data_IF_722897603395
#
_entry.id   IF_722897603395
#
_cell.length_a   1.000
_cell.length_b   1.000
_cell.length_c   1.000
_cell.angle_alpha   90.00
_cell.angle_beta   90.00
_cell.angle_gamma   90.00
#
_symmetry.space_group_name_H-M   'P 1'
#
loop_
_entity.id
_entity.type
_entity.pdbx_description
1 polymer ?
#
# COMPACT_ATOMS: atom_id res chain seq x y z
N UNK A 1 -5.38 -18.84 -5.06
CA UNK A 1 -5.82 -19.58 -6.15
C UNK A 1 -5.28 -20.86 -6.20
N UNK A 2 -6.56 -22.11 -5.62
CA UNK A 2 -6.60 -23.57 -6.41
C UNK A 2 -7.82 -23.03 -7.33
N UNK A 3 -7.57 -23.03 -8.40
CA UNK A 3 -7.74 -22.52 -10.09
C UNK A 3 -8.03 -23.86 -10.01
N UNK A 4 -7.53 -24.58 -11.62
CA UNK A 4 -7.39 -26.04 -12.51
C UNK A 4 -6.57 -27.17 -11.99
N UNK A 5 -5.99 -26.68 -10.79
CA UNK A 5 -4.84 -26.91 -10.28
C UNK A 5 -6.00 -28.64 -9.35
N UNK A 6 -7.37 -28.42 -9.17
CA UNK A 6 -7.95 -29.69 -7.95
C UNK A 6 -7.68 -31.31 -8.68
N UNK A 7 -7.04 -30.97 -9.84
CA UNK A 7 -6.89 -31.98 -10.22
C UNK A 7 -5.31 -32.90 -9.78
N UNK A 8 -4.45 -31.76 -9.99
CA UNK A 8 -2.93 -31.55 -9.03
C UNK A 8 -3.19 -32.59 -8.30
N UNK A 9 -3.53 -31.75 -7.57
CA UNK A 9 -3.45 -31.94 -5.56
C UNK A 9 -3.76 -32.96 -5.36
N UNK A 10 -4.99 -33.21 -6.06
CA UNK A 10 -5.87 -34.64 -5.85
C UNK A 10 -4.91 -36.09 -6.24
N UNK A 11 -4.06 -35.59 -7.41
CA UNK A 11 -3.08 -36.81 -8.03
C UNK A 11 -1.70 -37.08 -7.49
N UNK A 12 -1.48 -35.80 -7.21
CA UNK A 12 -0.40 -35.70 -5.58
C UNK A 12 -0.19 -36.49 -4.39
N UNK A 13 -1.84 -36.06 -3.99
CA UNK A 13 -2.12 -37.17 -2.66
C UNK A 13 -2.49 -38.47 -3.09
N UNK A 14 -2.83 -38.72 -4.38
CA UNK A 14 -3.25 -40.24 -4.26
C UNK A 14 -2.00 -41.38 -4.29
N UNK A 15 -0.85 -40.51 -4.91
CA UNK A 15 0.42 -40.96 -4.74
C UNK A 15 1.23 -40.90 -3.03
N UNK A 16 1.35 -39.70 -2.74
CA UNK A 16 1.70 -39.60 -1.86
C UNK A 16 0.46 -39.10 -0.46
N UNK A 17 -0.55 -39.83 0.14
CA UNK A 17 -0.83 -39.44 1.10
C UNK A 17 -0.88 -38.57 2.37
N UNK A 18 -0.07 -38.40 2.42
CA UNK A 18 0.77 -37.34 3.88
C UNK A 18 1.51 -36.50 3.06
N UNK A 19 1.29 -36.08 1.73
CA UNK A 19 1.37 -34.61 1.46
C UNK A 19 0.29 -33.50 1.92
N UNK A 20 0.86 -32.74 2.34
CA UNK A 20 0.14 -31.16 2.73
C UNK A 20 0.28 -30.49 1.80
N UNK A 21 -1.13 -29.41 1.13
CA UNK A 21 -1.34 -28.91 0.30
C UNK A 21 -1.71 -27.36 1.28
N UNK A 22 -0.85 -26.27 0.80
CA UNK A 22 -1.21 -24.67 1.05
C UNK A 22 -1.98 -24.02 0.52
N UNK A 23 -2.29 -22.63 0.37
CA UNK A 23 -2.80 -21.87 -0.40
C UNK A 23 -1.39 -20.82 -0.42
N UNK A 24 -1.26 -19.94 -1.62
CA UNK A 24 -0.02 -19.20 -1.35
C UNK A 24 0.04 -18.14 -0.90
N UNK A 25 0.60 -18.26 0.02
CA UNK A 25 0.78 -17.02 1.40
C UNK A 25 0.51 -15.24 0.20
N UNK A 26 1.16 -15.62 -0.76
CA UNK A 26 0.97 -13.62 -1.43
C UNK A 26 -0.55 -13.97 -1.94
N UNK A 27 -1.02 -14.83 -2.31
CA UNK A 27 -2.61 -14.70 -2.35
C UNK A 27 -3.70 -14.59 -1.26
N UNK A 28 -3.17 -15.07 -0.31
CA UNK A 28 -3.82 -14.41 1.00
C UNK A 28 -3.64 -13.53 1.56
N UNK A 29 -2.13 -13.02 1.25
CA UNK A 29 -1.56 -11.48 1.65
C UNK A 29 -2.71 -10.66 1.06
N UNK A 30 -2.33 -10.87 -0.66
CA UNK A 30 -3.28 -9.88 -0.84
C UNK A 30 -4.75 -9.62 -0.43
N UNK A 31 -5.59 -10.84 -0.46
CA UNK A 31 -7.04 -10.65 0.39
C UNK A 31 -6.84 -9.63 1.53
N UNK A 32 -6.07 -9.87 2.89
CA UNK A 32 -5.53 -8.80 3.42
C UNK A 32 -5.77 -7.07 3.32
N UNK A 33 -4.79 -7.38 2.23
CA UNK A 33 -4.71 -6.01 1.72
C UNK A 33 -5.64 -4.82 1.65
N UNK A 34 -6.71 -5.93 1.03
CA UNK A 34 -8.24 -5.16 0.73
C UNK A 34 -9.49 -4.68 1.41
N UNK A 35 -9.42 -4.79 2.47
CA UNK A 35 -10.04 -4.05 3.74
C UNK A 35 -9.22 -2.65 4.33
N UNK A 36 -9.96 -1.94 3.62
CA UNK A 36 -9.86 -0.43 3.90
C UNK A 36 -10.89 0.20 3.99
N UNK A 37 -10.80 1.32 4.56
CA UNK A 37 -12.15 2.42 5.07
C UNK A 37 -12.49 2.98 3.09
N UNK A 38 -14.10 3.11 3.52
CA UNK A 38 -14.49 4.05 2.70
C UNK A 38 -13.70 5.06 2.11
N UNK A 39 -13.31 6.05 3.14
CA UNK A 39 -12.64 7.44 2.88
C UNK A 39 -11.53 7.03 2.58
N UNK A 40 -10.44 6.40 3.02
CA UNK A 40 -9.15 6.05 2.45
C UNK A 40 -9.17 5.14 0.48
N UNK A 41 -10.21 4.78 0.89
CA UNK A 41 -10.39 3.60 -0.62
C UNK A 41 -10.52 5.07 -1.64
N UNK A 42 -11.50 6.35 -1.47
CA UNK A 42 -11.55 7.44 -2.04
C UNK A 42 -10.37 8.16 -2.15
N UNK A 43 -9.52 8.04 -1.44
CA UNK A 43 -8.51 8.86 -1.46
C UNK A 43 -7.76 8.27 -2.59
N UNK A 44 -7.60 6.83 -2.80
CA UNK A 44 -6.66 5.72 -3.33
C UNK A 44 -7.55 6.10 -4.78
N UNK A 45 -8.48 6.05 -4.82
CA UNK A 45 -9.49 5.90 -6.25
C UNK A 45 -9.04 7.60 -6.92
N UNK A 46 -9.39 8.84 -6.36
CA UNK A 46 -8.92 9.88 -6.65
C UNK A 46 -7.29 9.48 -7.18
N UNK A 47 -6.40 9.39 -6.43
CA UNK A 47 -4.94 9.44 -6.94
C UNK A 47 -4.86 8.68 -8.25
N UNK A 48 -5.58 7.77 -8.16
CA UNK A 48 -5.50 6.59 -9.87
C UNK A 48 -5.78 7.89 -10.92
N UNK A 49 -7.06 8.25 -10.65
CA UNK A 49 -7.85 9.40 -11.68
C UNK A 49 -6.82 10.26 -12.15
N UNK A 50 -6.16 10.96 -10.73
CA UNK A 50 -5.42 11.97 -11.22
C UNK A 50 -3.88 11.11 -12.06
N UNK A 51 -3.63 10.25 -11.98
CA UNK A 51 -2.09 9.81 -12.48
C UNK A 51 -3.38 9.13 -14.31
N UNK A 52 -4.19 9.11 -13.98
CA UNK A 52 -4.68 8.48 -15.30
C UNK A 52 -5.41 9.53 -16.08
N UNK A 53 -5.43 10.72 -15.80
CA UNK A 53 -6.13 12.04 -16.41
C UNK A 53 -4.61 12.26 -17.59
N UNK A 54 -3.28 12.67 -16.53
CA UNK A 54 -1.82 12.66 -17.12
C UNK A 54 -1.47 12.16 -18.30
N UNK A 55 -1.69 10.58 -17.69
CA UNK A 55 -1.49 9.45 -19.15
C UNK A 55 -2.15 9.17 -19.77
N UNK A 56 -3.45 9.47 -19.78
CA UNK A 56 -4.27 9.43 -20.79
C UNK A 56 -4.18 9.82 -22.07
N UNK A 57 -3.07 10.74 -22.51
CA UNK A 57 -3.01 11.74 -23.81
C UNK A 57 -1.43 11.61 -23.68
N UNK A 58 -0.65 11.10 -24.96
CA UNK A 58 0.99 11.21 -24.82
C UNK A 58 1.55 12.91 -24.18
N UNK A 59 0.63 13.86 -25.27
CA UNK A 59 1.38 15.04 -25.07
C UNK A 59 0.71 15.26 -23.74
N UNK A 60 -0.01 15.11 -22.68
CA UNK A 60 0.11 15.14 -21.64
C UNK A 60 1.37 14.71 -20.56
N UNK A 61 1.29 13.43 -20.86
CA UNK A 61 2.55 12.50 -20.19
C UNK A 61 4.00 13.86 -21.03
N UNK A 62 3.83 14.04 -21.90
CA UNK A 62 5.06 14.96 -22.29
C UNK A 62 5.32 16.28 -21.46
N UNK A 63 4.68 17.05 -21.60
CA UNK A 63 3.94 18.35 -20.99
C UNK A 63 4.64 18.13 -19.58
N UNK A 64 3.95 17.13 -19.31
CA UNK A 64 4.20 16.95 -17.36
C UNK A 64 5.54 16.64 -16.97
N UNK A 65 6.10 15.70 -17.64
CA UNK A 65 7.57 15.21 -17.82
C UNK A 65 8.08 16.53 -17.87
N UNK A 66 8.32 17.30 -18.93
CA UNK A 66 8.98 18.48 -19.43
C UNK A 66 9.02 19.59 -17.94
N UNK A 67 7.66 20.13 -17.36
CA UNK A 67 7.74 21.02 -15.78
C UNK A 67 8.56 19.61 -15.04
N UNK A 68 8.74 18.78 -14.52
CA UNK A 68 8.80 17.97 -14.05
C UNK A 68 11.02 18.32 -13.98
N UNK A 69 11.00 18.12 -15.17
CA UNK A 69 12.23 18.17 -15.19
C UNK A 69 13.07 19.79 -15.02
N UNK A 70 12.03 20.63 -15.36
CA UNK A 70 12.35 22.53 -15.41
C UNK A 70 12.27 22.54 -13.93
N UNK A 71 11.14 21.60 -12.83
CA UNK A 71 11.40 22.04 -11.47
C UNK A 71 12.41 21.41 -10.81
N UNK A 72 13.20 20.58 -11.44
CA UNK A 72 14.72 19.83 -10.84
C UNK A 72 13.99 18.56 -9.82
N UNK A 73 12.89 17.77 -10.29
CA UNK A 73 12.43 16.90 -9.68
C UNK A 73 13.19 15.60 -10.24
N UNK A 74 13.30 14.76 -8.79
CA UNK A 74 13.60 13.65 -8.94
C UNK A 74 13.06 12.65 -9.63
N UNK A 75 12.12 12.61 -9.72
CA UNK A 75 11.18 11.68 -10.87
C UNK A 75 10.57 12.65 -11.77
N UNK A 76 10.37 12.26 -12.96
CA UNK A 76 9.69 13.19 -14.08
C UNK A 76 8.66 12.45 -14.50
N UNK A 77 7.95 11.02 -13.95
CA UNK A 77 6.90 10.66 -14.67
C UNK A 77 6.12 10.02 -13.17
N UNK A 78 4.99 10.08 -13.74
CA UNK A 78 3.59 9.38 -13.03
C UNK A 78 3.91 7.64 -13.35
N UNK A 79 3.33 7.07 -12.50
CA UNK A 79 3.38 5.35 -12.22
C UNK A 79 1.56 5.31 -12.55
N UNK A 80 1.23 3.94 -13.65
CA UNK A 80 0.53 3.33 -14.10
C UNK A 80 0.40 2.56 -12.73
N UNK A 81 -1.05 1.88 -12.48
CA UNK A 81 -1.02 1.08 -11.46
C UNK A 81 -2.38 0.15 -12.77
N UNK A 82 -1.93 -0.98 -12.15
CA UNK A 82 -2.68 -2.55 -12.71
C UNK A 82 -3.72 -3.22 -11.58
N UNK A 83 -4.93 -2.92 -11.21
CA UNK A 83 -5.50 -3.83 -10.00
C UNK A 83 -4.58 -5.06 -10.20
N UNK A 84 -4.09 -6.15 -10.79
CA UNK A 84 -3.70 -6.75 -11.12
C UNK A 84 -2.32 -7.06 -9.96
N UNK A 85 -1.22 -5.85 -9.92
CA UNK A 85 -0.28 -6.11 -9.32
C UNK A 85 -0.12 -5.05 -7.82
N UNK A 86 -0.66 -5.47 -6.95
CA UNK A 86 -1.12 -4.48 -5.37
C UNK A 86 0.42 -3.60 -5.00
N UNK A 87 1.75 -4.96 -5.80
CA UNK A 87 2.87 -3.99 -5.30
C UNK A 87 2.74 -2.76 -6.35
N UNK A 88 2.41 -2.41 -7.02
CA UNK A 88 2.16 -1.18 -7.98
C UNK A 88 1.56 -0.03 -6.83
N UNK A 89 0.85 -0.17 -6.31
CA UNK A 89 -0.08 0.68 -5.45
C UNK A 89 0.74 1.34 -4.71
N UNK A 90 1.76 0.75 -4.09
CA UNK A 90 2.28 2.16 -3.01
C UNK A 90 3.53 2.44 -4.05
N UNK A 91 4.17 2.11 -4.68
CA UNK A 91 4.91 2.76 -5.46
C UNK A 91 3.93 4.02 -6.43
N UNK A 92 2.93 3.72 -7.06
CA UNK A 92 2.27 4.77 -7.21
C UNK A 92 2.10 5.95 -6.47
N UNK A 93 1.42 5.38 -5.05
CA UNK A 93 1.08 6.75 -4.25
C UNK A 93 2.49 7.35 -3.78
N UNK A 94 3.51 6.72 -3.71
CA UNK A 94 4.44 7.58 -3.33
C UNK A 94 5.33 8.32 -4.35
N UNK A 95 4.78 8.15 -5.50
CA UNK A 95 5.44 8.86 -6.56
C UNK A 95 4.56 10.00 -6.88
N UNK A 96 3.28 10.28 -6.71
CA UNK A 96 2.43 10.77 -6.71
C UNK A 96 1.92 11.86 -5.87
N UNK A 97 3.32 11.24 -4.05
CA UNK A 97 3.50 12.20 -3.01
C UNK A 97 4.05 12.39 -3.53
N UNK A 98 5.53 12.34 -3.94
CA UNK A 98 6.49 13.43 -4.44
C UNK A 98 6.51 14.06 -5.56
N UNK A 99 5.78 14.06 -6.19
CA UNK A 99 5.39 15.13 -7.15
C UNK A 99 4.42 15.82 -7.16
N UNK A 100 3.55 16.11 -5.77
CA UNK A 100 2.76 17.03 -5.57
C UNK A 100 2.68 18.40 -5.90
N UNK A 101 4.06 19.37 -5.65
CA UNK A 101 4.17 20.20 -6.05
C UNK A 101 4.39 20.63 -7.80
N UNK A 102 4.80 19.54 -8.91
CA UNK A 102 4.81 19.45 -9.94
C UNK A 102 3.18 19.36 -10.47
N UNK A 103 2.05 18.41 -10.01
CA UNK A 103 1.23 18.30 -9.98
C UNK A 103 0.24 19.48 -10.37
N UNK A 104 0.36 20.33 -8.63
CA UNK A 104 -0.26 21.69 -8.68
C UNK A 104 0.24 22.90 -10.05
N UNK A 105 1.54 22.83 -9.77
CA UNK A 105 1.76 23.75 -10.82
C UNK A 105 1.33 23.34 -12.14
N UNK A 106 1.43 21.96 -12.78
CA UNK A 106 0.26 21.25 -13.99
C UNK A 106 -0.82 21.69 -13.83
N UNK A 107 -1.62 21.54 -12.54
CA UNK A 107 -3.58 21.70 -13.14
C UNK A 107 -3.71 23.37 -12.71
N UNK A 108 -2.89 24.61 -12.75
CA UNK A 108 -2.70 25.84 -13.05
C UNK A 108 -3.30 26.08 -14.44
N UNK A 109 -2.51 25.83 -15.14
CA UNK A 109 -3.11 25.69 -16.61
C UNK A 109 -3.83 24.91 -17.53
N UNK A 110 -3.96 23.71 -16.78
CA UNK A 110 -5.03 22.52 -17.12
C UNK A 110 -6.08 22.00 -16.28
N UNK A 111 -6.90 22.40 -16.36
CA UNK A 111 -7.65 21.90 -15.59
C UNK A 111 -8.46 20.70 -15.42
N UNK A 112 -8.81 20.27 -14.23
CA UNK A 112 -9.07 18.80 -13.85
C UNK A 112 -9.89 18.84 -12.60
N UNK A 113 -10.88 17.99 -12.85
CA UNK A 113 -12.00 18.36 -11.44
C UNK A 113 -11.43 17.55 -10.00
N UNK A 114 -10.65 16.85 -10.11
CA UNK A 114 -9.75 16.84 -8.65
C UNK A 114 -8.44 17.32 -8.16
N UNK A 115 -8.48 18.46 -9.42
CA UNK A 115 -6.90 19.78 -8.74
C UNK A 115 -7.09 20.05 -7.57
N UNK A 116 -8.06 20.56 -7.29
CA UNK A 116 -8.32 20.95 -5.20
C UNK A 116 -7.97 20.15 -4.26
N UNK A 117 -7.72 18.75 -4.92
CA UNK A 117 -7.57 17.51 -3.55
C UNK A 117 -5.58 17.82 -3.56
N UNK A 118 -5.13 18.30 -4.47
CA UNK A 118 -3.46 18.78 -4.22
C UNK A 118 -3.41 20.01 -2.85
N UNK A 119 -4.40 20.69 -2.76
CA UNK A 119 -4.59 21.44 -1.78
C UNK A 119 -4.93 21.47 -0.61
N UNK A 120 -5.49 20.28 -0.37
CA UNK A 120 -6.44 19.83 0.70
C UNK A 120 -5.46 18.79 1.64
N UNK A 121 -4.92 19.63 2.57
CA UNK A 121 -4.61 19.23 3.82
C UNK A 121 -4.75 17.79 4.33
N UNK A 122 -5.24 17.67 4.52
CA UNK A 122 -6.81 16.54 5.00
C UNK A 122 -6.30 15.32 3.93
N UNK A 123 -6.46 15.39 2.53
CA UNK A 123 -6.20 14.36 1.78
C UNK A 123 -4.76 14.38 1.26
N UNK A 124 -3.29 15.02 1.54
CA UNK A 124 -2.33 15.13 1.14
C UNK A 124 -1.88 14.12 2.45
N UNK A 125 -2.16 14.66 3.67
CA UNK A 125 -2.29 13.61 4.96
C UNK A 125 -2.79 12.10 4.99
N UNK A 126 -3.61 11.98 4.05
CA UNK A 126 -4.43 10.48 3.87
C UNK A 126 -3.35 9.82 2.97
N UNK A 127 -3.31 10.65 1.98
CA UNK A 127 -1.89 10.09 0.55
C UNK A 127 -0.50 9.54 0.84
N UNK A 128 0.18 10.26 2.29
CA UNK A 128 1.13 10.54 2.79
C UNK A 128 1.55 9.12 3.52
N UNK A 129 0.00 8.52 4.46
CA UNK A 129 0.05 7.77 5.18
C UNK A 129 -0.02 6.15 4.33
N UNK A 130 -1.36 6.35 3.48
CA UNK A 130 -1.49 5.74 2.43
C UNK A 130 -0.04 4.98 1.70
N UNK A 131 0.46 6.07 1.22
CA UNK A 131 2.03 5.91 0.81
C UNK A 131 3.03 4.91 1.72
N UNK A 132 3.14 5.15 2.58
CA UNK A 132 3.54 4.40 3.53
C UNK A 132 3.28 3.10 4.03
N UNK A 133 2.22 2.92 4.50
CA UNK A 133 1.44 1.96 4.85
C UNK A 133 1.79 0.87 3.74
N UNK A 134 0.90 1.21 2.55
CA UNK A 134 1.39 0.04 1.56
C UNK A 134 2.90 0.13 0.80
N UNK A 135 4.23 0.81 1.06
CA UNK A 135 5.21 0.74 1.20
C UNK A 135 5.65 -0.30 2.46
N UNK A 136 5.45 -0.09 3.41
CA UNK A 136 5.68 -1.43 4.88
C UNK A 136 5.00 -3.05 4.09
N UNK A 137 3.88 -3.04 3.74
CA UNK A 137 3.19 -4.00 3.01
C UNK A 137 3.64 -4.81 1.68
N UNK A 138 4.14 -3.74 0.85
CA UNK A 138 4.81 -3.94 -0.04
C UNK A 138 6.61 -4.61 0.32
N UNK A 139 7.18 -4.57 0.93
CA UNK A 139 8.52 -4.64 1.84
C UNK A 139 8.49 -6.16 2.18
N UNK A 140 7.09 -6.18 3.06
CA UNK A 140 7.07 -7.61 3.51
C UNK A 140 6.60 -8.94 1.92
N UNK A 141 5.96 -8.21 1.55
CA UNK A 141 5.79 -9.55 0.33
C UNK A 141 6.72 -9.47 -0.49
N UNK A 142 7.77 -8.41 -0.89
CA UNK A 142 9.43 -8.70 -1.54
C UNK A 142 10.01 -9.66 -0.75
N UNK A 143 10.36 -9.31 0.44
CA UNK A 143 10.37 -10.23 1.55
C UNK A 143 10.34 -11.70 1.90
N UNK A 144 9.25 -12.12 1.06
CA UNK A 144 8.18 -13.35 0.74
C UNK A 144 8.43 -13.67 -0.19
N UNK A 145 8.81 -12.99 -0.95
CA UNK A 145 9.17 -13.72 -2.76
C UNK A 145 10.44 -13.87 -3.01
N UNK A 146 11.25 -13.43 -1.98
CA UNK A 146 12.70 -13.62 -1.96
C UNK A 146 13.32 -14.90 -2.27
N UNK A 147 14.07 -15.11 -3.14
CA UNK A 147 14.90 -16.64 -3.96
C UNK A 147 15.00 -18.06 -3.10
N UNK A 148 15.27 -17.10 -1.80
CA UNK A 148 16.07 -18.32 -0.86
C UNK A 148 14.70 -18.46 0.46
N UNK A 149 13.81 -17.63 0.61
CA UNK A 149 12.58 -17.83 1.41
C UNK A 149 12.30 -19.06 1.89
N UNK A 150 12.14 -19.61 2.98
CA UNK A 150 11.48 -20.88 3.33
C UNK A 150 10.61 -20.84 4.10
N UNK A 151 9.92 -21.64 4.42
CA UNK A 151 8.55 -21.83 5.13
C UNK A 151 8.26 -20.93 6.72
N UNK A 152 9.38 -21.99 7.17
CA UNK A 152 9.50 -21.19 8.46
C UNK A 152 10.13 -19.61 8.81
N UNK A 153 11.04 -19.07 7.24
CA UNK A 153 11.24 -17.54 7.30
C UNK A 153 9.92 -16.78 6.81
N UNK A 154 9.18 -17.44 6.30
CA UNK A 154 8.08 -17.03 6.20
C UNK A 154 7.20 -16.82 7.06
N UNK A 155 6.85 -17.70 7.69
CA UNK A 155 5.95 -17.89 9.30
C UNK A 155 6.83 -17.09 10.01
N UNK A 156 8.02 -16.58 10.18
CA UNK A 156 8.72 -15.52 11.45
C UNK A 156 7.85 -14.32 11.13
N UNK A 157 7.64 -14.09 9.81
CA UNK A 157 7.86 -12.58 9.05
C UNK A 157 6.69 -12.17 9.29
N UNK A 158 5.15 -13.26 9.50
CA UNK A 158 4.01 -13.50 9.24
C UNK A 158 3.89 -13.01 10.80
N UNK A 159 4.57 -13.86 12.39
CA UNK A 159 4.19 -13.48 13.52
C UNK A 159 4.53 -12.49 13.85
N UNK A 160 5.77 -11.88 12.97
CA UNK A 160 6.30 -10.29 13.76
C UNK A 160 5.67 -8.97 13.00
N UNK A 161 4.71 -9.65 12.08
CA UNK A 161 3.90 -8.17 11.26
C UNK A 161 2.55 -7.67 12.06
N UNK A 162 1.83 -8.96 12.88
CA UNK A 162 1.27 -7.97 13.52
C UNK A 162 1.80 -7.43 14.87
N UNK A 163 2.96 -8.19 15.71
CA UNK A 163 3.48 -6.65 16.38
C UNK A 163 3.59 -5.80 15.50
N UNK A 164 4.16 -5.71 14.80
CA UNK A 164 4.61 -4.50 14.02
C UNK A 164 3.61 -3.21 13.94
N UNK A 165 2.12 -4.20 13.35
CA UNK A 165 1.16 -3.26 13.52
C UNK A 165 0.74 -2.61 14.78
N UNK A 166 0.56 -3.51 15.87
CA UNK A 166 0.37 -3.09 17.19
C UNK A 166 1.82 -1.86 17.75
N UNK A 167 2.58 -2.08 17.36
CA UNK A 167 3.79 -0.81 17.98
C UNK A 167 3.15 0.74 17.04
N UNK A 168 2.77 0.21 15.53
CA UNK A 168 2.02 1.29 14.88
C UNK A 168 1.39 2.17 15.32
N UNK A 169 0.18 0.92 15.76
CA UNK A 169 -1.33 1.79 16.51
C UNK A 169 -0.78 2.33 17.88
N UNK A 170 -0.30 2.25 19.09
CA UNK A 170 0.32 2.54 20.19
C UNK A 170 0.92 3.74 19.50
N UNK A 171 1.99 4.07 18.48
CA UNK A 171 2.46 5.00 17.92
C UNK A 171 1.56 6.17 17.67
N UNK A 172 0.68 6.03 16.92
CA UNK A 172 -0.31 7.08 16.82
C UNK A 172 -1.41 7.33 17.56
N UNK A 173 -1.58 6.35 18.82
CA UNK A 173 -1.87 6.85 19.98
C UNK A 173 -1.13 8.24 20.72
N UNK A 174 0.09 7.87 20.43
CA UNK A 174 0.57 8.72 21.59
C UNK A 174 1.19 10.28 20.39
N UNK A 175 0.21 10.44 19.25
CA UNK A 175 0.36 10.99 17.81
C UNK A 175 2.10 11.11 17.27
N UNK A 176 3.23 9.96 17.52
CA UNK A 176 4.05 9.80 16.76
C UNK A 176 3.75 9.39 15.60
N UNK A 177 4.32 9.63 14.27
CA UNK A 177 4.43 9.42 13.11
C UNK A 177 5.67 9.02 12.73
N UNK A 178 6.72 8.61 13.29
CA UNK A 178 8.01 8.32 12.83
C UNK A 178 7.99 7.22 12.12
N UNK A 179 7.44 5.98 12.65
CA UNK A 179 7.06 5.02 11.93
C UNK A 179 6.42 5.00 9.83
N UNK A 180 5.71 6.05 9.58
CA UNK A 180 5.50 6.68 8.70
C UNK A 180 6.39 8.00 8.11
N UNK A 181 7.34 7.50 7.45
CA UNK A 181 7.99 8.57 7.16
C UNK A 181 7.75 9.82 6.55
N UNK A 182 7.05 9.29 5.37
CA UNK A 182 6.42 10.66 4.32
C UNK A 182 5.41 11.66 5.34
N UNK A 183 4.79 10.69 6.04
CA UNK A 183 3.42 11.64 7.01
C UNK A 183 4.40 12.65 7.95
N UNK A 184 5.18 11.77 8.40
CA UNK A 184 5.60 12.74 9.48
C UNK A 184 6.63 13.98 9.05
N UNK A 185 7.40 13.59 7.69
CA UNK A 185 8.18 14.75 7.15
C UNK A 185 7.02 15.77 6.45
N UNK A 186 5.57 15.27 5.96
CA UNK A 186 4.41 16.14 5.77
C UNK A 186 4.25 17.36 6.98
N UNK A 187 3.82 16.08 8.08
CA UNK A 187 3.25 17.01 9.18
C UNK A 187 4.87 18.07 9.89
N UNK A 188 5.90 17.87 9.66
CA UNK A 188 6.86 18.80 10.40
C UNK A 188 7.03 19.98 8.76
N UNK A 189 6.74 19.84 7.77
CA UNK A 189 6.73 20.84 6.64
C UNK A 189 5.61 21.33 6.69
N UNK A 190 4.37 20.82 7.09
CA UNK A 190 3.16 21.86 7.45
C UNK A 190 2.55 22.66 8.24
N UNK A 191 3.97 22.46 9.36
CA UNK A 191 3.46 22.65 10.85
C UNK A 191 2.39 22.52 11.60
N UNK A 192 1.96 21.45 11.12
CA UNK A 192 0.01 21.25 11.52
C UNK A 192 0.00 20.04 11.63
N UNK A 193 -0.62 19.70 12.67
CA UNK A 193 -0.78 18.74 13.49
C UNK A 193 -1.71 17.95 12.66
N UNK A 194 -2.30 16.44 12.67
CA UNK A 194 -2.91 15.55 12.19
C UNK A 194 -4.01 15.67 12.48
N UNK A 195 -5.23 15.64 12.13
CA UNK A 195 -6.67 16.28 12.13
C UNK A 195 -7.25 14.50 12.87
N UNK A 196 -8.07 15.07 14.43
CA UNK A 196 -8.16 13.86 14.69
C UNK A 196 -9.12 12.84 13.73
N UNK A 197 -9.89 12.96 13.00
CA UNK A 197 -10.58 12.09 12.73
C UNK A 197 -9.84 11.33 11.19
N UNK A 198 -8.48 11.77 11.20
CA UNK A 198 -8.00 10.69 9.77
C UNK A 198 -6.84 10.15 10.68
N UNK A 199 -6.38 10.45 12.35
CA UNK A 199 -5.90 9.84 13.03
C UNK A 199 -6.18 8.57 13.54
N UNK A 200 -7.66 8.57 14.16
CA UNK A 200 -9.06 7.16 14.09
C UNK A 200 -9.11 6.82 13.24
N UNK A 201 -8.79 7.04 11.69
CA UNK A 201 -8.84 6.50 10.62
C UNK A 201 -7.94 5.67 10.23
N UNK A 202 -6.59 6.17 10.97
CA UNK A 202 -5.26 5.42 10.65
C UNK A 202 -5.50 4.21 11.83
N UNK A 203 -5.70 4.41 12.81
CA UNK A 203 -6.05 3.87 13.99
C UNK A 203 -7.17 2.21 13.42
N UNK A 204 -8.21 2.33 12.95
CA UNK A 204 -9.62 2.03 12.99
C UNK A 204 -8.59 1.03 11.39
N UNK A 205 -8.06 1.67 10.93
CA UNK A 205 -7.62 0.85 9.43
C UNK A 205 -6.24 -0.29 10.41
N UNK A 206 -5.30 0.28 10.86
CA UNK A 206 -4.19 -0.48 11.18
C UNK A 206 -4.95 -1.79 12.04
N UNK A 207 -5.60 -1.47 12.98
CA UNK A 207 -6.86 -2.41 13.62
C UNK A 207 -7.43 -3.09 12.91
N UNK A 208 -7.84 -3.18 11.47
CA UNK A 208 -8.76 -3.58 10.91
C UNK A 208 -7.82 -4.88 10.21
N UNK A 209 -6.77 -3.92 9.32
CA UNK A 209 -5.42 -4.98 8.47
C UNK A 209 -4.68 -5.96 9.84
N UNK A 210 -4.53 -5.99 11.31
CA UNK A 210 -4.54 -6.60 12.17
C UNK A 210 -4.88 -8.09 12.31
N UNK A 211 -6.69 -7.83 12.28
CA UNK A 211 -7.60 -8.68 12.37
C UNK A 211 -7.79 -9.41 11.47
N UNK A 212 -7.57 -8.32 10.17
CA UNK A 212 -7.47 -9.76 9.02
C UNK A 212 -6.18 -10.29 8.78
N UNK A 213 -5.42 -10.14 9.10
CA UNK A 213 -3.90 -11.40 9.47
C UNK A 213 -4.39 -12.32 10.05
N UNK A 214 -4.98 -11.91 11.20
CA UNK A 214 -5.33 -13.43 11.87
C UNK A 214 -6.47 -14.08 10.96
N UNK A 215 -7.27 -13.48 11.18
CA UNK A 215 -8.50 -14.36 10.19
C UNK A 215 -7.86 -14.89 8.77
N UNK A 216 -6.68 -14.38 8.12
CA UNK A 216 -6.43 -15.41 6.79
C UNK A 216 -5.33 -16.23 7.13
N UNK A 217 -4.57 -15.99 8.86
CA UNK A 217 -3.40 -16.38 8.62
C UNK A 217 -3.43 -17.01 10.83
N UNK A 218 -4.82 -17.91 10.83
CA UNK A 218 -5.39 -17.90 11.88
C UNK A 218 -3.85 -19.39 12.87
N UNK A 219 -3.29 -20.00 11.97
CA UNK A 219 -2.37 -21.14 12.99
C UNK A 219 -0.95 -20.65 12.69
N UNK A 220 -0.62 -18.89 12.92
CA UNK A 220 0.91 -18.98 12.60
C UNK A 220 1.57 -19.09 13.91
N UNK A 221 1.06 -19.40 14.78
CA UNK A 221 1.86 -19.25 16.14
C UNK A 221 1.93 -21.40 16.55
N UNK A 222 1.05 -21.84 15.88
CA UNK A 222 1.19 -23.34 16.37
C UNK A 222 2.40 -24.20 15.61
N UNK A 223 3.32 -24.67 16.28
CA UNK A 223 4.31 -25.50 15.84
C UNK A 223 4.09 -26.39 15.06
N UNK A 224 3.11 -27.30 15.37
CA UNK A 224 3.13 -28.59 14.94
C UNK A 224 2.67 -29.05 13.59
N UNK A 225 2.25 -27.96 12.95
CA UNK A 225 1.16 -28.24 11.77
C UNK A 225 1.51 -28.19 10.13
N UNK A 226 2.97 -28.51 9.49
CA UNK A 226 3.07 -28.34 8.82
C UNK A 226 4.37 -29.95 8.71
#
# INVERSE_FOLDING_TARGET
MTGKVRGVVARIKNVAKNCNSTHCILHRYALVTKRISVTFKSVLEEAVKIINFIKSKPLQSHIFKAMCEDMGSLHTTLLLHTEVRWLSRGKMLVRIFELRMELMAYFIGHKFELSDRLNNMAWLSTLAYLANIFGKLNELCLALQGKQVNILQAKDKFVAFPRKIQYWISAVEQNNFECFQTLSDFQEESEVDLDMEIRDGIKTHLSSLQQSISDYFPNLENQDNY
#
